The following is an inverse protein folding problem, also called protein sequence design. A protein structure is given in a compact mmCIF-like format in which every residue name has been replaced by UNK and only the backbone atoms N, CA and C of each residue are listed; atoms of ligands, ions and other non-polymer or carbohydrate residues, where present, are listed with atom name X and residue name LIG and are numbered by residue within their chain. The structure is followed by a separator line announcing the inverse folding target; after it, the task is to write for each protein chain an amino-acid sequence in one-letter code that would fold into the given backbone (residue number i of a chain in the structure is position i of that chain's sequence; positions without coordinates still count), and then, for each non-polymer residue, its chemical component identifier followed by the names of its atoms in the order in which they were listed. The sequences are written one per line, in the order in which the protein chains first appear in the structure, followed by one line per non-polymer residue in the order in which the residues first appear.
data_IF_594884406300
#
_entry.id   IF_594884406300
#
_cell.length_a   1.000
_cell.length_b   1.000
_cell.length_c   1.000
_cell.angle_alpha   90.00
_cell.angle_beta   90.00
_cell.angle_gamma   90.00
#
_symmetry.space_group_name_H-M   'P 1'
#
loop_
_entity.id
_entity.type
_entity.pdbx_description
1 polymer ?
#
# COMPACT_ATOMS: atom_id res chain seq x y z
N UNK A 1 -25.15 -0.10 53.55
CA UNK A 1 -25.78 1.22 54.05
C UNK A 1 -25.99 0.90 55.19
N UNK A 2 -26.56 2.09 56.14
CA UNK A 2 -26.58 2.30 57.74
C UNK A 2 -28.22 1.67 57.96
N UNK A 3 -28.52 0.60 58.85
CA UNK A 3 -29.54 0.15 59.35
C UNK A 3 -30.29 0.78 60.83
N UNK A 4 -30.88 1.14 61.12
CA UNK A 4 -31.35 1.78 62.69
C UNK A 4 -32.81 0.70 63.04
N UNK A 5 -31.97 0.19 64.30
CA UNK A 5 -33.21 -0.49 65.00
C UNK A 5 -34.42 0.44 65.21
N UNK A 6 -35.54 -0.23 64.97
CA UNK A 6 -36.47 0.77 65.63
C UNK A 6 -36.53 0.54 67.10
N UNK A 7 -36.41 -0.48 68.00
CA UNK A 7 -36.88 -0.55 69.35
C UNK A 7 -35.30 0.13 69.72
N UNK A 8 -34.21 -0.25 69.64
CA UNK A 8 -33.17 0.75 70.37
C UNK A 8 -32.44 1.81 69.51
N UNK A 9 -32.94 1.74 68.71
CA UNK A 9 -31.93 2.84 67.76
C UNK A 9 -30.66 3.09 67.54
N UNK A 10 -29.73 1.34 67.63
CA UNK A 10 -28.74 1.39 67.50
C UNK A 10 -28.67 1.08 65.75
N UNK A 11 -27.64 1.82 65.17
CA UNK A 11 -27.19 1.95 63.94
C UNK A 11 -25.88 1.51 63.58
N UNK A 12 -26.58 0.60 62.79
CA UNK A 12 -25.41 -0.76 61.93
C UNK A 12 -25.02 -0.99 60.45
N UNK A 13 -23.61 -0.11 60.13
CA UNK A 13 -23.39 -0.48 58.78
C UNK A 13 -22.98 -1.97 58.46
N UNK A 14 -24.42 -1.98 57.33
CA UNK A 14 -24.16 -3.31 56.41
C UNK A 14 -23.88 -3.20 55.21
N UNK A 15 -23.31 -4.22 54.22
CA UNK A 15 -22.70 -4.15 53.07
C UNK A 15 -24.61 -4.24 52.77
N UNK A 16 -24.98 -3.74 51.28
CA UNK A 16 -25.99 -4.02 49.88
C UNK A 16 -25.76 -5.18 49.90
N UNK A 17 -24.89 -5.96 49.35
CA UNK A 17 -25.10 -7.05 49.04
C UNK A 17 -24.88 -8.37 50.42
N UNK A 18 -24.80 -8.00 51.04
CA UNK A 18 -25.57 -8.87 52.50
C UNK A 18 -27.15 -9.08 52.63
N UNK A 19 -27.95 -8.11 52.50
CA UNK A 19 -29.56 -8.50 52.59
C UNK A 19 -29.77 -8.61 50.69
N UNK A 20 -30.92 -9.45 51.08
CA UNK A 20 -31.31 -10.00 49.93
C UNK A 20 -32.53 -9.10 48.78
N UNK A 21 -32.68 -8.90 47.99
CA UNK A 21 -33.58 -8.18 47.07
C UNK A 21 -34.94 -8.08 47.53
N UNK A 22 -35.21 -9.87 47.80
CA UNK A 22 -36.84 -9.60 48.08
C UNK A 22 -36.82 -9.34 49.73
N UNK A 23 -36.31 -8.93 50.70
CA UNK A 23 -35.92 -8.40 51.97
C UNK A 23 -35.91 -9.82 52.92
N UNK A 24 -35.39 -9.53 53.82
CA UNK A 24 -34.94 -10.36 54.88
C UNK A 24 -34.82 -9.91 56.26
N UNK A 25 -35.38 -11.05 57.18
CA UNK A 25 -35.64 -10.62 58.58
C UNK A 25 -33.66 -10.47 59.15
N UNK A 26 -34.02 -9.42 60.18
CA UNK A 26 -32.50 -9.08 60.57
C UNK A 26 -33.15 -9.29 61.95
N UNK A 27 -31.81 -9.65 62.97
CA UNK A 27 -32.20 -9.40 64.32
C UNK A 27 -30.93 -8.59 65.01
N UNK A 28 -31.77 -7.61 65.73
CA UNK A 28 -30.55 -6.68 66.80
C UNK A 28 -29.39 -7.65 67.27
N UNK A 29 -28.67 -7.18 67.32
CA UNK A 29 -27.51 -7.67 68.45
C UNK A 29 -27.04 -7.30 69.31
N UNK A 30 -28.03 -6.12 70.01
CA UNK A 30 -27.95 -5.39 71.09
C UNK A 30 -29.67 -5.19 71.91
N UNK A 31 -30.47 -5.53 70.87
CA UNK A 31 -32.04 -5.67 71.71
C UNK A 31 -32.72 -7.09 71.86
N UNK A 32 -32.33 -7.75 70.63
CA UNK A 32 -32.55 -9.06 70.11
C UNK A 32 -34.07 -8.77 69.01
N UNK A 33 -34.57 -7.47 69.00
CA UNK A 33 -35.51 -7.58 68.30
C UNK A 33 -35.09 -7.76 66.85
N UNK A 34 -36.74 -8.39 65.98
CA UNK A 34 -36.52 -8.93 64.96
C UNK A 34 -37.37 -7.95 64.04
N UNK A 35 -36.80 -7.60 63.17
CA UNK A 35 -37.45 -6.66 61.88
C UNK A 35 -37.27 -7.00 60.79
N UNK A 36 -38.18 -6.46 59.50
CA UNK A 36 -37.68 -7.38 58.18
C UNK A 36 -36.94 -5.06 57.69
N UNK A 37 -36.00 -6.06 56.20
CA UNK A 37 -35.48 -4.72 56.10
C UNK A 37 -35.59 -5.41 54.29
N UNK A 38 -35.80 -4.64 53.41
CA UNK A 38 -35.94 -4.51 52.31
C UNK A 38 -34.44 -3.54 51.52
N UNK A 39 -33.63 -4.09 51.00
CA UNK A 39 -32.82 -3.54 50.47
C UNK A 39 -33.22 -2.56 49.50
N UNK A 40 -32.08 -1.41 49.57
CA UNK A 40 -33.04 -0.07 48.57
C UNK A 40 -33.01 -0.59 47.21
N UNK A 41 -33.98 -0.25 46.68
CA UNK A 41 -34.26 -1.07 45.03
C UNK A 41 -32.78 0.05 44.22
N UNK A 42 -31.59 -0.79 44.29
CA UNK A 42 -30.62 -0.33 43.62
C UNK A 42 -31.24 0.11 42.04
N UNK A 43 -31.33 1.39 41.85
CA UNK A 43 -31.92 1.42 40.13
C UNK A 43 -30.50 0.68 39.40
N UNK A 44 -31.10 -0.37 38.83
CA UNK A 44 -30.34 -1.49 37.93
C UNK A 44 -30.12 -0.45 36.40
N UNK A 45 -29.15 0.85 37.12
CA UNK A 45 -28.77 1.72 35.71
C UNK A 45 -28.54 -0.56 34.55
N UNK A 46 -29.38 -0.39 34.15
CA UNK A 46 -28.98 -1.26 32.56
C UNK A 46 -27.87 -0.53 31.82
N UNK A 47 -27.06 -1.28 31.46
CA UNK A 47 -26.24 -0.55 30.82
C UNK A 47 -26.37 0.06 29.51
N UNK A 48 -26.69 1.15 29.31
CA UNK A 48 -27.40 1.77 28.09
C UNK A 48 -27.03 1.15 27.10
N UNK A 49 -27.17 -0.01 26.22
CA UNK A 49 -26.88 0.10 24.92
C UNK A 49 -25.31 -0.52 24.71
N UNK A 50 -25.11 -1.61 24.87
CA UNK A 50 -23.85 -2.77 24.06
C UNK A 50 -23.41 -2.01 22.69
N UNK A 51 -24.50 -1.64 22.04
CA UNK A 51 -24.04 -1.34 20.67
C UNK A 51 -23.64 0.33 20.18
N UNK A 52 -23.98 1.18 21.20
CA UNK A 52 -22.85 1.72 21.62
C UNK A 52 -21.48 2.19 21.71
N UNK A 53 -21.56 1.70 22.78
CA UNK A 53 -20.31 0.86 23.25
C UNK A 53 -19.09 0.53 22.30
N UNK A 54 -19.98 -0.70 21.46
CA UNK A 54 -18.92 -1.36 20.53
C UNK A 54 -18.85 -0.55 19.38
N UNK A 55 -19.70 0.41 18.75
CA UNK A 55 -19.59 1.55 17.91
C UNK A 55 -18.18 2.68 18.05
N UNK A 56 -18.25 2.80 19.78
CA UNK A 56 -17.36 3.22 19.75
C UNK A 56 -15.84 2.60 19.89
N UNK A 57 -15.90 1.55 20.35
CA UNK A 57 -14.73 0.66 20.75
C UNK A 57 -13.95 0.62 18.81
N UNK A 58 -15.14 0.17 17.95
CA UNK A 58 -14.84 0.30 16.50
C UNK A 58 -14.24 1.28 15.94
N UNK A 59 -14.92 2.20 16.06
CA UNK A 59 -14.58 3.88 15.19
C UNK A 59 -12.81 3.51 15.33
N UNK A 60 -12.09 3.61 16.63
CA UNK A 60 -10.55 3.30 16.66
C UNK A 60 -9.57 2.03 15.26
N UNK A 61 -10.34 0.94 15.44
CA UNK A 61 -9.99 -0.35 14.76
C UNK A 61 -10.02 0.33 12.63
N UNK A 62 -11.64 0.63 12.84
CA UNK A 62 -12.02 1.14 11.69
C UNK A 62 -11.37 2.08 11.09
N UNK A 63 -11.19 2.67 11.35
CA UNK A 63 -10.29 4.27 10.88
C UNK A 63 -9.22 3.94 10.99
N UNK A 64 -8.08 3.50 11.75
CA UNK A 64 -7.13 3.02 11.33
C UNK A 64 -7.02 1.84 10.52
N UNK A 65 -7.89 1.21 9.79
CA UNK A 65 -7.92 -0.10 8.46
C UNK A 65 -7.95 0.92 7.34
N UNK A 66 -8.69 1.76 7.63
CA UNK A 66 -8.98 2.70 6.39
C UNK A 66 -7.87 3.49 5.97
N UNK A 67 -7.33 4.30 7.21
CA UNK A 67 -5.83 4.92 7.08
C UNK A 67 -5.28 4.12 6.39
N UNK A 68 -4.78 2.91 6.76
CA UNK A 68 -4.04 1.77 6.16
C UNK A 68 -4.24 1.67 5.15
N UNK A 69 -5.77 1.14 4.38
CA UNK A 69 -5.98 1.14 2.79
C UNK A 69 -5.58 2.33 2.13
N UNK A 70 -6.09 2.88 2.62
CA UNK A 70 -5.63 4.74 1.55
C UNK A 70 -4.40 4.90 1.20
N UNK A 71 -3.23 4.31 2.58
CA UNK A 71 -1.91 4.75 2.12
C UNK A 71 -1.47 3.13 1.59
N UNK A 72 -1.75 2.11 1.63
CA UNK A 72 -1.39 1.07 0.73
C UNK A 72 -2.09 1.45 -0.92
N UNK A 73 -3.54 1.88 -1.05
CA UNK A 73 -3.63 2.70 -2.12
C UNK A 73 -2.62 3.57 -2.98
N UNK A 74 -2.60 4.54 -2.04
CA UNK A 74 -0.86 5.68 -2.45
C UNK A 74 0.14 4.76 -2.61
N UNK A 75 0.68 3.88 -2.00
CA UNK A 75 1.55 3.23 -2.12
C UNK A 75 1.64 2.53 -3.51
N UNK A 76 0.27 1.67 -3.76
CA UNK A 76 0.49 0.97 -4.59
C UNK A 76 0.52 1.96 -5.99
N UNK A 77 -0.53 3.28 -6.59
CA UNK A 77 -0.41 3.61 -7.77
C UNK A 77 0.80 4.47 -7.96
N UNK A 78 1.36 5.15 -6.92
CA UNK A 78 2.77 5.58 -6.74
C UNK A 78 4.20 4.83 -6.65
N UNK A 79 3.60 3.53 -7.09
CA UNK A 79 5.33 2.53 -7.15
C UNK A 79 6.08 2.97 -7.73
N UNK A 80 5.70 3.23 -9.27
CA UNK A 80 6.79 3.26 -10.32
C UNK A 80 7.52 4.49 -9.57
N UNK A 81 7.07 6.03 -9.76
CA UNK A 81 7.64 6.72 -9.04
C UNK A 81 8.40 6.74 -7.82
N UNK A 82 7.92 5.99 -6.94
CA UNK A 82 8.98 5.57 -5.51
C UNK A 82 9.83 4.85 -5.91
N UNK A 83 9.64 3.80 -6.67
CA UNK A 83 10.80 2.85 -6.64
C UNK A 83 12.25 3.19 -7.70
N UNK A 84 12.14 4.32 -8.82
CA UNK A 84 12.65 5.06 -8.97
C UNK A 84 13.53 6.01 -8.38
N UNK A 85 12.74 6.82 -7.52
CA UNK A 85 13.79 7.32 -5.96
C UNK A 85 14.36 6.44 -5.16
N UNK A 86 14.07 5.54 -4.63
CA UNK A 86 14.15 4.33 -3.60
C UNK A 86 14.69 2.73 -4.63
N UNK A 87 15.60 2.73 -4.70
CA UNK A 87 15.35 1.46 -5.65
C UNK A 87 15.58 0.12 -5.01
N UNK A 88 16.27 0.24 -3.76
CA UNK A 88 16.15 -0.72 -3.18
C UNK A 88 14.73 -1.67 -2.19
N UNK A 89 13.45 -0.57 -2.89
CA UNK A 89 12.16 -1.00 -2.71
C UNK A 89 11.75 -2.12 -3.43
N UNK A 90 12.65 -2.04 -4.71
CA UNK A 90 12.13 -2.68 -6.03
C UNK A 90 12.09 -4.38 -5.79
N UNK A 91 13.24 -4.71 -4.46
CA UNK A 91 12.82 -5.84 -4.46
C UNK A 91 11.93 -6.60 -3.27
N UNK A 92 11.78 -5.74 -2.78
CA UNK A 92 10.25 -5.73 -1.43
C UNK A 92 9.07 -6.00 -2.68
N UNK A 93 8.94 -5.27 -3.89
CA UNK A 93 7.53 -4.99 -4.10
C UNK A 93 7.46 -6.75 -4.60
N UNK A 94 8.59 -7.14 -5.43
CA UNK A 94 9.07 -8.27 -5.95
C UNK A 94 8.47 -9.24 -5.56
N UNK A 95 8.97 -9.12 -4.00
CA UNK A 95 9.01 -10.31 -2.81
C UNK A 95 7.37 -10.31 -2.06
N UNK A 96 6.37 -9.61 -2.67
CA UNK A 96 4.95 -9.76 -2.63
C UNK A 96 4.49 -9.45 -4.01
N UNK A 97 4.97 -10.25 -4.65
CA UNK A 97 4.01 -10.40 -6.49
C UNK A 97 3.83 -8.97 -6.95
N UNK A 98 4.57 -7.68 -6.74
CA UNK A 98 3.98 -6.96 -7.31
C UNK A 98 5.30 -6.77 -8.17
N UNK A 99 4.95 -6.85 -9.32
CA UNK A 99 6.07 -6.34 -10.31
C UNK A 99 6.15 -5.47 -10.86
N UNK A 100 7.80 -4.73 -10.64
CA UNK A 100 7.69 -3.18 -11.09
C UNK A 100 7.63 -2.84 -13.27
N UNK A 101 6.94 -2.63 -13.94
CA UNK A 101 7.44 -2.46 -14.74
C UNK A 101 7.77 -0.36 -15.13
N UNK A 102 8.40 -0.81 -16.40
CA UNK A 102 8.28 1.19 -16.58
C UNK A 102 7.28 1.54 -17.47
N UNK A 103 6.94 3.18 -16.82
CA UNK A 103 5.56 3.14 -17.57
C UNK A 103 5.89 3.47 -19.03
N UNK A 104 5.47 2.55 -19.97
CA UNK A 104 5.54 3.01 -21.19
C UNK A 104 4.91 4.36 -21.95
N UNK A 105 3.87 5.07 -21.20
CA UNK A 105 3.11 6.09 -21.69
C UNK A 105 3.62 6.88 -21.45
N UNK A 106 4.86 7.49 -20.71
CA UNK A 106 5.45 8.80 -20.50
C UNK A 106 7.01 9.12 -20.60
N UNK A 107 7.17 8.08 -21.80
CA UNK A 107 8.50 7.67 -22.13
C UNK A 107 8.33 7.72 -23.97
N UNK A 108 9.08 8.68 -24.33
CA UNK A 108 9.32 8.76 -26.19
C UNK A 108 10.79 8.30 -26.48
N UNK A 109 10.78 8.02 -27.57
CA UNK A 109 11.75 7.56 -28.35
C UNK A 109 11.99 9.76 -29.23
N UNK A 110 12.82 10.07 -28.99
CA UNK A 110 12.90 11.08 -29.77
C UNK A 110 14.48 11.22 -30.49
N UNK A 111 14.33 11.84 -31.50
CA UNK A 111 16.16 11.75 -31.99
C UNK A 111 16.15 11.13 -32.77
N UNK A 112 15.93 10.14 -33.36
CA UNK A 112 16.25 8.70 -33.87
C UNK A 112 17.18 8.71 -34.61
N UNK A 113 18.01 7.93 -35.25
CA UNK A 113 18.99 7.98 -36.44
C UNK A 113 19.70 6.94 -36.54
N UNK A 114 19.63 6.25 -37.56
CA UNK A 114 20.15 5.04 -37.82
C UNK A 114 21.45 5.41 -39.47
N UNK A 115 22.57 4.32 -39.46
CA UNK A 115 23.28 5.11 -40.46
C UNK A 115 24.01 3.79 -40.92
N UNK A 116 24.59 3.45 -41.98
CA UNK A 116 25.37 2.44 -42.25
C UNK A 116 26.54 2.81 -42.50
N UNK A 117 27.59 2.28 -42.01
CA UNK A 117 29.19 2.29 -42.49
C UNK A 117 29.21 0.84 -43.24
N UNK A 118 29.37 0.70 -44.31
CA UNK A 118 29.53 -0.86 -44.50
C UNK A 118 28.34 -1.66 -44.44
N UNK A 119 28.53 -2.97 -43.63
CA UNK A 119 27.96 -3.80 -43.17
C UNK A 119 27.54 -3.68 -41.42
N UNK A 120 27.44 -2.23 -41.09
CA UNK A 120 27.67 -1.85 -39.49
C UNK A 120 26.56 -0.62 -39.51
N UNK A 121 25.81 -0.99 -39.11
CA UNK A 121 24.34 -0.38 -38.54
C UNK A 121 24.97 0.39 -37.32
N UNK A 122 25.04 1.30 -37.37
CA UNK A 122 24.52 2.32 -36.40
C UNK A 122 23.36 3.11 -35.94
N UNK A 123 22.79 2.61 -34.86
CA UNK A 123 21.65 3.30 -34.53
C UNK A 123 21.99 4.24 -32.86
N UNK A 124 21.19 5.67 -33.01
CA UNK A 124 21.56 6.17 -31.47
C UNK A 124 19.83 7.25 -31.68
N UNK A 125 19.40 7.07 -30.73
CA UNK A 125 18.65 7.86 -30.48
C UNK A 125 18.21 8.28 -28.90
N UNK A 126 17.25 8.63 -28.28
CA UNK A 126 17.12 9.46 -26.91
C UNK A 126 15.81 8.72 -26.29
N UNK A 127 15.59 8.41 -25.28
CA UNK A 127 14.22 7.97 -24.59
C UNK A 127 14.29 9.48 -23.43
N UNK A 128 13.15 9.79 -23.58
CA UNK A 128 12.67 11.40 -23.32
C UNK A 128 11.46 11.15 -22.07
N UNK A 129 11.66 11.39 -20.85
CA UNK A 129 10.43 11.10 -19.79
C UNK A 129 9.70 12.36 -19.52
N UNK A 130 8.50 12.36 -20.12
CA UNK A 130 7.56 13.20 -19.94
C UNK A 130 6.55 13.45 -18.93
N UNK A 131 6.71 12.53 -18.21
CA UNK A 131 6.12 12.94 -16.95
C UNK A 131 6.62 13.84 -15.58
N UNK A 132 5.83 14.18 -14.87
CA UNK A 132 6.51 14.95 -13.55
C UNK A 132 6.95 14.90 -12.96
N UNK A 133 7.67 12.94 -12.80
CA UNK A 133 8.41 12.33 -12.01
C UNK A 133 9.21 11.43 -12.45
N UNK A 134 10.36 11.07 -11.87
CA UNK A 134 11.34 10.17 -12.21
C UNK A 134 10.75 9.15 -12.71
N UNK A 135 10.95 8.53 -13.66
CA UNK A 135 10.56 6.94 -14.07
C UNK A 135 11.89 6.55 -14.33
N UNK A 136 11.57 4.55 -14.62
CA UNK A 136 12.29 3.73 -14.89
C UNK A 136 12.25 3.73 -16.80
N UNK A 137 13.52 3.65 -17.00
CA UNK A 137 14.52 3.83 -18.14
C UNK A 137 13.66 2.25 -18.88
N UNK A 138 12.82 2.19 -19.70
CA UNK A 138 12.23 1.04 -20.45
C UNK A 138 13.78 -0.18 -21.64
N UNK A 139 13.82 -0.79 -21.09
CA UNK A 139 14.60 -1.78 -22.13
C UNK A 139 14.09 -1.15 -23.84
N UNK A 140 14.89 -1.48 -25.12
CA UNK A 140 14.25 -1.23 -26.24
C UNK A 140 14.67 -2.22 -27.09
N UNK A 141 13.74 -2.46 -28.03
CA UNK A 141 14.08 -3.65 -28.69
C UNK A 141 14.16 -2.71 -30.16
N UNK A 142 15.33 -3.02 -30.77
CA UNK A 142 16.19 -2.63 -32.33
C UNK A 142 15.27 -3.74 -33.03
N UNK A 143 14.74 -3.55 -34.21
CA UNK A 143 14.75 -4.58 -35.35
C UNK A 143 15.03 -3.98 -37.11
N UNK A 144 15.34 -4.62 -37.42
CA UNK A 144 15.88 -4.31 -39.06
C UNK A 144 15.34 -5.01 -39.68
N UNK A 145 13.85 -4.95 -40.61
CA UNK A 145 13.28 -5.21 -41.70
C UNK A 145 13.75 -4.94 -42.80
N UNK A 146 13.65 -6.25 -43.60
CA UNK A 146 13.99 -6.13 -45.14
C UNK A 146 12.78 -5.22 -46.39
N UNK A 147 13.19 -5.29 -46.95
CA UNK A 147 12.38 -4.37 -48.03
C UNK A 147 10.52 -5.56 -47.94
N UNK A 148 10.83 -6.70 -47.54
CA UNK A 148 9.14 -7.35 -47.71
C UNK A 148 8.78 -7.87 -46.37
N UNK A 149 9.32 -6.56 -45.58
CA UNK A 149 8.85 -6.72 -44.13
C UNK A 149 9.42 -7.77 -43.13
N UNK A 150 10.39 -8.48 -43.46
CA UNK A 150 11.23 -10.08 -42.87
C UNK A 150 12.29 -9.06 -42.30
N UNK A 151 12.00 -9.74 -40.64
CA UNK A 151 12.76 -9.21 -39.80
C UNK A 151 14.22 -10.15 -40.00
N UNK A 152 15.46 -9.35 -40.28
CA UNK A 152 17.00 -9.54 -40.60
C UNK A 152 17.51 -9.62 -39.34
N UNK A 153 17.55 -9.05 -38.39
CA UNK A 153 18.24 -8.70 -37.15
C UNK A 153 17.05 -8.24 -35.80
N UNK A 154 17.05 -8.59 -34.64
CA UNK A 154 17.06 -8.05 -33.80
C UNK A 154 17.71 -7.93 -32.68
N UNK A 155 17.66 -7.36 -31.86
CA UNK A 155 18.57 -6.65 -30.50
C UNK A 155 17.86 -6.53 -29.36
N UNK A 156 17.92 -6.72 -28.49
CA UNK A 156 17.50 -6.07 -26.81
C UNK A 156 18.95 -5.01 -26.43
N UNK A 157 17.98 -3.86 -26.29
CA UNK A 157 19.11 -2.54 -25.56
C UNK A 157 19.00 -2.81 -24.41
N UNK A 158 19.66 -2.53 -23.33
CA UNK A 158 19.71 -1.98 -22.02
C UNK A 158 20.15 -0.28 -22.24
N UNK A 159 19.54 1.36 -21.61
CA UNK A 159 19.67 2.41 -21.90
C UNK A 159 20.97 2.33 -20.79
N UNK A 160 21.64 3.37 -21.35
CA UNK A 160 23.15 3.72 -20.29
C UNK A 160 22.58 4.00 -18.86
N UNK A 161 21.23 4.87 -18.31
CA UNK A 161 20.94 5.03 -17.62
C UNK A 161 19.42 4.22 -16.82
N UNK A 162 19.73 3.86 -15.88
CA UNK A 162 18.32 3.77 -15.20
C UNK A 162 17.23 4.47 -15.10
N UNK A 163 17.76 4.97 -14.47
CA UNK A 163 16.38 6.34 -13.99
C UNK A 163 16.36 7.65 -15.47
N UNK A 164 15.15 8.32 -15.87
CA UNK A 164 15.04 9.25 -16.19
C UNK A 164 14.59 10.44 -15.65
N UNK A 165 14.96 11.69 -15.45
CA UNK A 165 14.44 12.78 -14.57
C UNK A 165 13.42 12.94 -15.21
N UNK A 166 12.37 13.95 -14.59
CA UNK A 166 10.95 14.58 -14.89
C UNK A 166 11.64 15.51 -16.02
N UNK A 167 11.07 15.38 -17.49
CA UNK A 167 11.63 15.97 -18.22
C UNK A 167 13.20 15.90 -19.08
N UNK A 168 13.84 14.85 -18.68
CA UNK A 168 15.36 14.73 -18.82
C UNK A 168 14.81 13.89 -20.05
N UNK A 169 16.03 13.76 -20.99
CA UNK A 169 16.57 12.69 -21.96
C UNK A 169 17.11 11.58 -21.36
N UNK A 170 17.47 10.10 -22.00
CA UNK A 170 18.43 9.80 -21.89
C UNK A 170 19.27 9.30 -23.10
N UNK A 171 20.45 9.23 -22.99
CA UNK A 171 20.72 8.44 -25.29
C UNK A 171 20.91 6.77 -24.98
N UNK A 172 20.68 6.47 -26.38
CA UNK A 172 20.84 5.00 -26.06
C UNK A 172 21.80 4.74 -27.52
N UNK A 173 22.84 4.02 -27.56
CA UNK A 173 23.75 3.99 -28.78
C UNK A 173 23.70 1.97 -28.95
N UNK A 174 23.01 1.51 -30.30
CA UNK A 174 23.91 0.48 -30.31
C UNK A 174 24.49 0.27 -31.97
N UNK A 175 25.85 -0.82 -31.89
CA UNK A 175 26.18 -0.90 -33.10
C UNK A 175 25.74 -2.16 -33.55
N UNK A 176 25.79 -2.90 -34.61
CA UNK A 176 25.28 -4.30 -34.83
C UNK A 176 26.34 -3.97 -36.46
N UNK A 177 26.58 -5.41 -36.96
CA UNK A 177 26.51 -5.73 -38.38
C UNK A 177 25.14 -6.39 -38.51
N UNK A 178 24.43 -6.15 -39.35
CA UNK A 178 23.79 -6.09 -40.29
C UNK A 178 24.34 -6.35 -41.92
N UNK A 179 23.91 -7.39 -42.40
CA UNK A 179 24.05 -7.53 -43.79
C UNK A 179 23.37 -6.34 -44.58
N UNK A 180 23.85 -5.53 -45.44
CA UNK A 180 23.21 -4.42 -45.81
C UNK A 180 21.81 -4.99 -47.08
N UNK A 181 20.71 -5.18 -46.82
CA UNK A 181 19.42 -5.35 -47.69
C UNK A 181 19.08 -4.22 -47.82
N UNK A 182 19.62 -4.19 -49.48
CA UNK A 182 18.74 -2.54 -49.81
C UNK A 182 18.06 -1.38 -49.17
N UNK A 183 16.66 -1.21 -49.08
CA UNK A 183 16.13 -0.63 -48.11
C UNK A 183 15.66 -1.04 -47.20
N UNK A 184 16.70 -1.36 -46.18
CA UNK A 184 16.27 -1.91 -44.77
C UNK A 184 15.90 -0.75 -44.15
N UNK A 185 14.37 -1.35 -43.33
CA UNK A 185 13.81 -0.13 -42.20
C UNK A 185 14.10 -0.65 -40.80
N UNK A 186 14.64 0.51 -40.11
CA UNK A 186 14.75 0.17 -38.58
C UNK A 186 14.13 0.67 -37.79
N UNK A 187 13.53 -0.02 -36.67
CA UNK A 187 12.52 0.28 -35.76
C UNK A 187 12.72 0.17 -34.93
N UNK A 188 12.55 0.91 -33.69
CA UNK A 188 13.07 1.09 -32.20
C UNK A 188 11.78 1.07 -31.27
N UNK A 189 11.61 -0.09 -30.52
CA UNK A 189 10.30 -0.01 -30.29
C UNK A 189 10.76 -0.12 -28.27
N UNK A 190 10.14 0.54 -27.80
CA UNK A 190 9.98 0.32 -26.00
C UNK A 190 9.41 -0.89 -25.60
N UNK A 191 10.05 -1.95 -24.63
CA UNK A 191 9.46 -2.91 -24.25
C UNK A 191 8.82 -2.56 -23.16
N UNK A 192 7.79 -3.38 -22.56
CA UNK A 192 7.58 -3.58 -20.96
C UNK A 192 7.75 -4.75 -20.63
N UNK A 193 9.16 -4.68 -19.84
CA UNK A 193 9.60 -5.99 -19.10
C UNK A 193 9.63 -5.58 -17.45
N UNK A 194 9.45 -6.58 -16.86
CA UNK A 194 9.21 -6.50 -15.35
C UNK A 194 11.02 -6.28 -15.23
N UNK A 195 10.81 -4.95 -13.90
CA UNK A 195 12.69 -4.58 -13.76
C UNK A 195 12.70 -6.03 -12.51
N UNK A 196 13.63 -6.68 -12.99
CA UNK A 196 14.09 -7.95 -12.23
C UNK A 196 15.59 -7.29 -11.75
N UNK A 197 15.69 -7.95 -10.11
CA UNK A 197 16.78 -7.24 -9.34
C UNK A 197 18.43 -7.57 -10.56
N UNK A 198 18.33 -8.77 -11.40
CA UNK A 198 19.36 -8.73 -12.13
C UNK A 198 19.93 -7.75 -12.96
N UNK A 199 18.84 -6.23 -13.05
CA UNK A 199 19.14 -5.38 -13.88
C UNK A 199 19.80 -4.05 -12.76
N UNK A 200 19.63 -3.95 -12.09
CA UNK A 200 20.43 -3.44 -11.29
C UNK A 200 21.56 -3.26 -10.66
#
# INVERSE_FOLDING_TARGET
MLLTCAQCKTIFRIDNAAIAPEGQKVRCSVCAHIWDVKAPAQAYHAPASGFVDILQKLRLPASMLLLVMLLSGVLFSFRGPITAHFPGLISSFNGIGLTIEPNLEVLEIRNLQASYQGNLLRVRGQIFNSDSFTAHAAPLQLQVLGADNTVLAREKLVPDSKFIAAGQATDFFVQKEVEKAGNAEVRVDLLSESLLLDMF
#
